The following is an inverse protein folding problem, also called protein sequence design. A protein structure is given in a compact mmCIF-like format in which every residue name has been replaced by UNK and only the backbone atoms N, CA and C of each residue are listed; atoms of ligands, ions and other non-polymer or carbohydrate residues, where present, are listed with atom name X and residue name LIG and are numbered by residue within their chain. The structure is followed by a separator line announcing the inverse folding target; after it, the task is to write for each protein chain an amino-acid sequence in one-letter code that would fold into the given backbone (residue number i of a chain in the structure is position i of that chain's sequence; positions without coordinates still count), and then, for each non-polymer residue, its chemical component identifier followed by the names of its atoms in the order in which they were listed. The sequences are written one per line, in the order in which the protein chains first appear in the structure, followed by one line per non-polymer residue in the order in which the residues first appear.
data_IF_142746132482
#
_entry.id   IF_142746132482
#
_cell.length_a   1.000
_cell.length_b   1.000
_cell.length_c   1.000
_cell.angle_alpha   90.00
_cell.angle_beta   90.00
_cell.angle_gamma   90.00
#
_symmetry.space_group_name_H-M   'P 1'
#
loop_
_entity.id
_entity.type
_entity.pdbx_description
1 polymer ?
#
# COMPACT_ATOMS: atom_id res chain seq x y z
N UNK A 1 18.23 16.32 -5.98
CA UNK A 1 16.74 15.95 -5.39
C UNK A 1 15.72 17.05 -6.19
N UNK A 2 14.36 15.95 -7.26
CA UNK A 2 13.73 16.73 -7.59
C UNK A 2 12.57 16.36 -7.14
N UNK A 3 11.90 17.74 -7.06
CA UNK A 3 11.11 18.53 -5.88
C UNK A 3 9.69 18.06 -6.95
N UNK A 4 9.07 16.84 -6.05
CA UNK A 4 8.02 16.43 -6.44
C UNK A 4 6.11 17.46 -6.52
N UNK A 5 5.99 18.07 -7.62
CA UNK A 5 4.56 18.38 -8.07
C UNK A 5 3.57 17.46 -8.11
N UNK A 6 3.12 16.72 -7.38
CA UNK A 6 2.13 15.41 -7.64
C UNK A 6 0.52 15.85 -8.10
N UNK A 7 0.18 15.09 -8.58
CA UNK A 7 -1.57 14.99 -8.87
C UNK A 7 -2.20 13.59 -8.15
N UNK A 8 -2.92 13.94 -7.61
CA UNK A 8 -3.23 12.84 -6.85
C UNK A 8 -4.65 11.69 -7.32
N UNK A 9 -4.78 10.66 -7.50
CA UNK A 9 -6.04 10.02 -7.81
C UNK A 9 -6.38 9.08 -6.89
N UNK A 10 -7.47 8.84 -6.72
CA UNK A 10 -7.95 8.34 -4.90
C UNK A 10 -8.92 6.96 -5.57
N UNK A 11 -8.93 6.26 -4.80
CA UNK A 11 -9.76 5.49 -5.18
C UNK A 11 -11.84 5.60 -5.74
N UNK A 12 -12.10 6.48 -4.82
CA UNK A 12 -13.36 7.14 -5.68
C UNK A 12 -13.65 7.45 -6.68
N UNK A 13 -12.50 8.26 -6.82
CA UNK A 13 -11.92 8.80 -8.26
C UNK A 13 -12.54 8.04 -9.46
N UNK A 14 -11.72 6.55 -8.58
CA UNK A 14 -11.62 5.67 -9.62
C UNK A 14 -12.41 4.48 -9.75
N UNK A 15 -13.75 4.03 -8.70
CA UNK A 15 -14.99 4.17 -8.76
C UNK A 15 -15.57 5.04 -9.35
N UNK A 16 -15.74 6.18 -9.63
CA UNK A 16 -16.67 7.19 -10.37
C UNK A 16 -16.50 7.10 -12.11
N UNK A 17 -15.48 6.82 -11.92
CA UNK A 17 -15.33 7.31 -13.77
C UNK A 17 -13.55 7.79 -13.98
N UNK A 18 -12.97 6.61 -14.89
CA UNK A 18 -11.69 7.09 -14.93
C UNK A 18 -11.78 7.95 -15.81
N UNK A 19 -12.77 8.23 -16.74
CA UNK A 19 -12.62 9.26 -17.91
C UNK A 19 -12.42 10.44 -17.47
N UNK A 20 -13.22 10.76 -16.34
CA UNK A 20 -13.35 12.11 -15.59
C UNK A 20 -11.98 12.31 -14.97
N UNK A 21 -10.93 11.51 -14.38
CA UNK A 21 -9.71 11.71 -14.20
C UNK A 21 -8.88 11.78 -14.94
N UNK A 22 -9.23 11.33 -16.20
CA UNK A 22 -8.32 11.34 -17.32
C UNK A 22 -8.19 13.68 -17.90
N UNK A 23 -9.29 13.42 -17.69
CA UNK A 23 -9.97 15.00 -17.98
C UNK A 23 -9.50 15.96 -17.08
N UNK A 24 -9.45 15.63 -15.88
CA UNK A 24 -8.77 16.25 -14.58
C UNK A 24 -6.98 16.41 -14.83
N UNK A 25 -6.93 15.40 -15.01
CA UNK A 25 -5.01 15.11 -15.54
C UNK A 25 -4.82 16.40 -16.96
N UNK A 26 -5.35 16.11 -17.69
CA UNK A 26 -4.97 16.93 -18.77
C UNK A 26 -5.78 18.46 -18.43
N UNK A 27 -6.68 18.73 -17.59
CA UNK A 27 -7.11 20.16 -17.73
C UNK A 27 -5.91 20.65 -16.33
N UNK A 28 -4.92 19.64 -15.48
CA UNK A 28 -4.14 20.03 -14.63
C UNK A 28 -2.66 20.32 -15.47
N UNK A 29 -1.93 21.29 -14.68
CA UNK A 29 -0.68 22.17 -15.01
C UNK A 29 0.28 21.60 -13.98
N UNK A 30 1.59 21.79 -14.71
CA UNK A 30 3.34 21.73 -13.57
C UNK A 30 3.08 20.46 -12.73
N UNK A 31 2.22 19.56 -12.61
CA UNK A 31 2.64 18.03 -11.68
C UNK A 31 3.77 17.67 -12.51
N UNK A 32 4.73 16.82 -12.19
CA UNK A 32 5.45 16.27 -12.71
C UNK A 32 5.55 14.20 -11.66
N UNK A 33 4.10 14.63 -10.81
CA UNK A 33 4.27 12.97 -10.28
C UNK A 33 2.75 12.56 -10.31
N UNK A 34 2.32 11.84 -10.36
CA UNK A 34 0.87 10.89 -9.79
C UNK A 34 1.02 10.12 -8.75
N UNK A 35 0.35 10.33 -7.28
CA UNK A 35 0.18 9.38 -6.82
C UNK A 35 -1.56 8.57 -6.78
N UNK A 36 -1.46 7.49 -7.07
CA UNK A 36 -2.58 6.73 -7.56
C UNK A 36 -2.41 5.51 -6.19
N UNK A 37 -3.87 6.23 -5.40
CA UNK A 37 -4.51 5.00 -4.48
C UNK A 37 -4.99 3.67 -5.40
N UNK A 38 -4.30 2.52 -5.47
CA UNK A 38 -4.36 1.12 -6.22
C UNK A 38 -4.76 0.07 -5.33
N UNK A 39 -5.23 0.26 -4.14
CA UNK A 39 -6.27 -0.82 -3.22
C UNK A 39 -6.59 0.51 -1.96
N UNK A 40 -7.62 -0.31 -1.39
CA UNK A 40 -8.45 0.34 -0.56
C UNK A 40 -8.18 0.15 0.73
N UNK A 41 -8.36 0.76 1.59
CA UNK A 41 -8.07 0.09 3.36
C UNK A 41 -8.98 -1.54 3.35
N UNK A 42 -10.31 -0.89 2.94
CA UNK A 42 -10.86 -2.42 2.59
C UNK A 42 -10.18 -3.85 2.67
N UNK A 43 -9.11 -3.47 1.60
CA UNK A 43 -8.38 -4.40 0.60
C UNK A 43 -8.92 -4.66 -0.71
N UNK A 44 -9.39 -4.11 -1.36
CA UNK A 44 -10.21 -3.82 -3.00
C UNK A 44 -9.12 -3.02 -3.64
N UNK A 45 -8.53 -4.04 -4.78
CA UNK A 45 -7.39 -3.43 -5.48
C UNK A 45 -8.41 -2.95 -6.88
N UNK A 46 -7.65 -1.79 -7.12
CA UNK A 46 -8.12 -1.24 -8.03
C UNK A 46 -7.44 -1.49 -9.60
N UNK A 47 -6.69 -2.60 -9.86
CA UNK A 47 -6.26 -3.15 -11.12
C UNK A 47 -6.06 -4.54 -10.65
N UNK A 48 -6.31 -5.35 -12.36
CA UNK A 48 -6.49 -6.78 -12.12
C UNK A 48 -5.18 -7.21 -11.70
N UNK A 49 -5.07 -8.10 -10.39
CA UNK A 49 -4.49 -8.62 -9.74
C UNK A 49 -4.57 -9.87 -9.78
N UNK A 50 -3.25 -10.56 -9.92
CA UNK A 50 -2.88 -12.63 -9.75
C UNK A 50 -2.80 -12.87 -8.46
N UNK A 51 -2.56 -12.06 -7.76
CA UNK A 51 -2.22 -11.95 -6.20
C UNK A 51 -3.61 -13.24 -5.95
N UNK A 52 -3.23 -14.31 -5.34
CA UNK A 52 -4.01 -15.42 -4.69
C UNK A 52 -5.04 -14.87 -3.58
N UNK A 53 -6.19 -14.75 -3.25
CA UNK A 53 -6.91 -14.36 -2.43
C UNK A 53 -7.31 -13.10 -2.42
N UNK A 54 -6.65 -12.00 -3.98
CA UNK A 54 -6.94 -10.63 -3.54
C UNK A 54 -8.39 -10.39 -4.43
N UNK A 55 -8.74 -9.25 -4.21
CA UNK A 55 -10.31 -9.07 -4.11
C UNK A 55 -10.16 -7.68 -5.52
N UNK A 56 -10.72 -7.40 -6.09
CA UNK A 56 -10.58 -6.23 -7.17
C UNK A 56 -12.21 -5.29 -6.46
N UNK A 57 -11.64 -4.02 -6.69
CA UNK A 57 -13.19 -3.35 -6.49
C UNK A 57 -14.21 -3.33 -7.59
N UNK A 58 -15.46 -2.87 -7.13
CA UNK A 58 -16.80 -3.11 -7.78
C UNK A 58 -16.51 -1.45 -8.48
N UNK A 59 -15.54 -1.52 -9.56
CA UNK A 59 -15.18 -0.46 -10.65
C UNK A 59 -14.79 -1.02 -11.49
N UNK A 60 -14.93 -0.57 -13.07
CA UNK A 60 -14.41 -0.89 -14.01
C UNK A 60 -12.80 -0.77 -14.09
N UNK A 61 -12.47 -2.11 -13.66
CA UNK A 61 -10.88 -2.69 -13.41
C UNK A 61 -9.81 -2.68 -14.95
N UNK A 62 -11.00 -2.91 -16.05
CA UNK A 62 -10.06 -2.62 -16.98
C UNK A 62 -9.38 -1.11 -17.62
N UNK A 63 -10.77 -0.19 -17.41
CA UNK A 63 -10.62 1.07 -17.27
C UNK A 63 -9.29 1.83 -16.59
N UNK A 64 -9.09 1.05 -15.29
CA UNK A 64 -8.33 1.09 -14.12
C UNK A 64 -7.19 1.19 -14.87
N UNK A 65 -6.45 -0.62 -15.11
CA UNK A 65 -5.15 -1.24 -16.09
C UNK A 65 -4.99 -0.20 -16.98
N UNK A 66 -6.06 0.58 -18.45
CA UNK A 66 -5.21 1.03 -19.35
C UNK A 66 -5.13 2.37 -18.74
N UNK A 67 -5.54 3.22 -17.63
CA UNK A 67 -5.06 4.49 -17.12
C UNK A 67 -3.69 4.17 -16.93
N UNK A 68 -3.64 3.31 -15.99
CA UNK A 68 -2.45 2.96 -14.95
C UNK A 68 -1.00 2.82 -16.08
N UNK A 69 -1.71 1.97 -16.93
CA UNK A 69 -0.58 1.71 -18.51
C UNK A 69 -0.33 3.09 -18.85
N UNK A 70 -1.09 3.92 -19.52
CA UNK A 70 -0.91 5.05 -19.70
C UNK A 70 -0.01 6.11 -19.31
N UNK A 71 -0.01 6.26 -17.73
CA UNK A 71 0.65 7.09 -16.74
C UNK A 71 2.26 6.10 -16.85
N UNK A 72 2.28 5.07 -16.31
CA UNK A 72 3.25 4.72 -16.20
C UNK A 72 4.36 4.28 -17.54
N UNK A 73 3.39 4.97 -18.89
CA UNK A 73 4.36 4.73 -20.12
C UNK A 73 4.57 6.55 -20.39
N UNK A 74 4.22 7.33 -19.47
CA UNK A 74 4.42 8.54 -20.13
C UNK A 74 5.91 9.16 -19.64
N UNK A 75 6.87 9.81 -20.72
CA UNK A 75 7.73 10.02 -20.17
C UNK A 75 7.81 11.41 -19.03
N UNK A 76 8.52 11.00 -18.69
CA UNK A 76 9.21 12.39 -16.97
C UNK A 76 8.13 12.36 -16.19
N UNK A 77 7.24 11.38 -16.32
CA UNK A 77 6.43 11.38 -15.53
C UNK A 77 6.78 10.39 -14.21
N UNK A 78 6.45 10.30 -13.01
CA UNK A 78 6.98 10.12 -11.83
C UNK A 78 5.59 9.11 -11.79
N UNK A 79 5.15 8.22 -11.20
CA UNK A 79 4.30 7.34 -10.93
C UNK A 79 4.54 6.37 -9.79
N UNK A 80 3.51 6.53 -8.63
CA UNK A 80 3.55 6.51 -7.26
C UNK A 80 2.08 5.80 -7.02
N UNK A 81 2.37 4.42 -6.60
CA UNK A 81 1.42 3.45 -6.63
C UNK A 81 1.03 3.59 -4.57
N UNK A 82 -0.27 4.22 -4.67
CA UNK A 82 -0.17 4.43 -2.43
C UNK A 82 -1.10 2.91 -2.35
N UNK A 83 -0.16 1.71 -1.49
CA UNK A 83 -1.22 0.87 -0.64
C UNK A 83 -1.50 0.91 0.96
N UNK A 84 -2.43 0.57 1.47
CA UNK A 84 -2.48 1.08 2.64
C UNK A 84 -1.47 -0.54 3.38
N UNK A 85 -0.75 -0.12 4.21
CA UNK A 85 -0.01 -1.24 4.62
C UNK A 85 -0.55 -2.87 5.42
N UNK A 86 -1.36 -2.71 6.67
CA UNK A 86 -1.78 -3.31 7.08
C UNK A 86 -3.46 -3.14 7.07
N UNK A 87 -4.00 -2.15 7.14
CA UNK A 87 -5.71 -2.28 7.02
C UNK A 87 -5.91 -2.80 5.66
N UNK A 88 -6.61 -3.88 5.93
CA UNK A 88 -7.28 -5.21 4.66
C UNK A 88 -8.09 -6.42 5.43
N UNK A 89 -9.11 -6.06 5.58
CA UNK A 89 -10.08 -7.13 6.27
C UNK A 89 -10.74 -7.91 4.87
N UNK A 90 -10.05 -7.82 3.82
CA UNK A 90 -10.83 -8.98 2.55
C UNK A 90 -9.59 -9.94 3.22
N UNK A 91 -7.89 -9.54 3.17
CA UNK A 91 -7.04 -10.67 3.20
C UNK A 91 -6.99 -11.58 4.94
N UNK A 92 -7.51 -10.64 6.15
CA UNK A 92 -7.71 -10.79 7.13
C UNK A 92 -8.55 -11.73 7.29
N UNK A 93 -10.09 -11.71 6.58
CA UNK A 93 -10.77 -12.86 6.54
C UNK A 93 -10.82 -13.86 5.73
N UNK A 94 -9.38 -14.36 5.02
CA UNK A 94 -8.74 -15.57 4.58
C UNK A 94 -7.31 -16.27 5.02
N UNK A 95 -6.93 -15.17 6.30
CA UNK A 95 -5.28 -15.19 6.81
C UNK A 95 -5.61 -14.55 8.69
N UNK A 96 -6.47 -15.24 9.39
CA UNK A 96 -6.53 -14.75 10.56
C UNK A 96 -5.75 -14.74 11.04
N UNK A 97 -4.75 -15.44 11.37
CA UNK A 97 -3.40 -15.80 12.35
C UNK A 97 -2.16 -14.53 11.29
N UNK A 98 -2.65 -13.68 10.64
CA UNK A 98 -2.12 -12.44 10.09
C UNK A 98 -2.72 -11.11 10.57
N UNK A 99 -3.79 -11.46 11.32
CA UNK A 99 -4.35 -10.10 12.28
C UNK A 99 -4.02 -9.61 13.26
N UNK A 100 -4.24 -8.45 13.49
CA UNK A 100 -4.19 -7.74 14.92
C UNK A 100 -4.96 -7.71 15.48
N UNK A 101 -5.00 -8.77 17.06
CA UNK A 101 -5.99 -9.14 17.93
C UNK A 101 -5.84 -8.38 18.91
N UNK A 102 -7.32 -8.36 19.64
CA UNK A 102 -7.41 -7.99 20.78
C UNK A 102 -6.71 -8.85 22.09
N UNK A 103 -6.55 -8.53 23.29
CA UNK A 103 -6.64 -8.79 24.71
C UNK A 103 -7.50 -10.19 25.33
N UNK A 104 -8.74 -9.39 24.67
CA UNK A 104 -9.85 -10.60 24.54
C UNK A 104 -9.93 -11.54 23.86
N UNK A 105 -9.04 -11.68 22.40
CA UNK A 105 -8.95 -12.94 21.40
C UNK A 105 -9.68 -12.78 20.25
N UNK A 106 -10.51 -11.19 20.17
CA UNK A 106 -11.30 -10.98 18.83
C UNK A 106 -10.14 -10.11 17.89
N UNK A 107 -10.57 -9.93 16.41
CA UNK A 107 -10.26 -9.07 16.38
C UNK A 107 -9.60 -8.08 16.47
N UNK A 108 -8.94 -7.13 15.98
CA UNK A 108 -8.83 -5.94 16.40
C UNK A 108 -9.37 -4.83 15.21
N UNK A 109 -10.28 -3.89 15.47
CA UNK A 109 -10.28 -3.53 13.97
C UNK A 109 -10.37 -1.55 14.14
N UNK A 110 -10.02 -1.00 13.32
CA UNK A 110 -9.75 0.33 13.58
C UNK A 110 -11.31 1.33 14.17
N UNK A 111 -11.28 2.49 13.77
CA UNK A 111 -12.46 3.43 13.99
C UNK A 111 -13.40 3.24 12.68
N UNK A 112 -12.75 2.82 11.30
CA UNK A 112 -13.42 2.52 10.04
C UNK A 112 -13.72 1.48 10.06
N UNK A 113 -13.69 0.43 10.92
CA UNK A 113 -14.33 -1.39 11.29
C UNK A 113 -13.57 -1.88 10.10
N UNK A 114 -11.99 -1.52 9.69
CA UNK A 114 -11.48 -2.44 9.14
C UNK A 114 -10.38 -3.26 9.94
N UNK A 115 -10.20 -4.50 9.98
CA UNK A 115 -9.32 -5.18 10.70
C UNK A 115 -7.92 -4.79 9.97
N UNK A 116 -6.94 -5.05 10.58
CA UNK A 116 -6.11 -4.88 10.69
C UNK A 116 -4.12 -6.04 10.53
N UNK A 117 -3.88 -5.81 9.52
CA UNK A 117 -2.55 -6.68 9.66
C UNK A 117 -1.67 -6.61 10.30
N UNK A 118 -0.50 -8.11 11.06
CA UNK A 118 -0.03 -7.80 11.87
C UNK A 118 1.84 -7.47 11.08
N UNK A 119 2.76 -7.12 11.44
CA UNK A 119 3.99 -6.75 10.71
C UNK A 119 4.69 -8.01 10.95
N UNK A 120 4.81 -9.00 12.13
CA UNK A 120 5.17 -9.71 12.19
C UNK A 120 5.13 -10.76 11.93
N UNK A 121 3.31 -11.25 10.93
CA UNK A 121 3.64 -12.37 10.46
C UNK A 121 3.82 -11.91 9.01
N UNK A 122 4.67 -13.37 8.44
CA UNK A 122 5.17 -13.65 7.37
C UNK A 122 4.03 -14.01 6.36
N UNK A 123 3.24 -14.14 6.44
CA UNK A 123 2.35 -14.31 5.10
C UNK A 123 1.71 -12.77 4.95
N UNK A 124 1.64 -12.16 5.88
CA UNK A 124 1.12 -10.44 5.66
C UNK A 124 2.64 -10.20 5.00
N UNK A 125 3.75 -10.13 5.06
CA UNK A 125 5.32 -9.26 4.71
C UNK A 125 5.12 -10.37 3.30
N UNK A 126 5.05 -11.36 2.74
CA UNK A 126 4.76 -12.06 1.47
C UNK A 126 3.90 -11.69 0.49
N UNK A 127 2.70 -11.48 1.28
CA UNK A 127 1.55 -10.62 0.42
C UNK A 127 1.72 -8.99 0.18
N UNK A 128 2.17 -8.03 1.01
CA UNK A 128 2.55 -6.92 0.79
C UNK A 128 4.04 -7.25 -0.24
N UNK A 129 4.68 -8.11 -0.06
CA UNK A 129 5.73 -8.13 -1.10
C UNK A 129 5.71 -8.73 -2.22
N UNK A 130 4.74 -9.18 -2.52
CA UNK A 130 3.68 -10.21 -3.82
C UNK A 130 3.08 -8.72 -4.56
N UNK A 131 2.50 -7.37 -3.85
CA UNK A 131 1.60 -6.36 -3.90
C UNK A 131 2.84 -5.81 -4.81
N UNK A 132 4.13 -5.31 -4.20
CA UNK A 132 5.07 -4.30 -4.63
C UNK A 132 5.79 -4.91 -5.89
N UNK A 133 5.83 -6.45 -6.22
CA UNK A 133 6.51 -6.85 -7.09
C UNK A 133 5.12 -6.79 -8.52
N UNK A 134 4.38 -6.77 -8.49
CA UNK A 134 3.44 -7.00 -8.98
C UNK A 134 3.33 -5.11 -9.84
N UNK A 135 3.25 -4.14 -9.00
CA UNK A 135 3.31 -2.67 -9.18
C UNK A 135 4.15 -2.46 -9.91
N UNK A 136 6.18 -3.04 -9.75
CA UNK A 136 6.72 -3.24 -10.15
C UNK A 136 6.93 -3.60 -11.92
N UNK A 137 6.43 -4.38 -12.24
CA UNK A 137 5.82 -5.41 -13.43
C UNK A 137 4.83 -4.57 -14.33
N UNK A 138 4.08 -3.54 -13.71
CA UNK A 138 3.59 -2.47 -14.02
C UNK A 138 3.69 -1.43 -14.69
N UNK A 139 5.14 -1.07 -14.08
CA UNK A 139 6.26 0.34 -14.67
C UNK A 139 5.92 1.33 -13.48
N UNK A 140 5.23 0.98 -12.68
CA UNK A 140 5.46 1.79 -11.36
C UNK A 140 6.96 2.34 -10.82
N UNK A 141 6.91 3.57 -10.86
CA UNK A 141 8.23 4.40 -10.38
C UNK A 141 8.75 4.02 -8.82
N UNK A 142 7.76 3.98 -8.06
CA UNK A 142 7.40 3.61 -6.59
C UNK A 142 6.51 3.61 -5.75
N UNK A 143 6.78 2.29 -5.36
CA UNK A 143 5.01 1.58 -4.14
C UNK A 143 5.24 2.28 -2.77
N UNK A 144 4.23 3.28 -2.49
CA UNK A 144 4.13 3.72 -0.62
C UNK A 144 3.32 2.94 0.02
N UNK A 145 3.90 2.49 0.60
CA UNK A 145 3.14 1.63 1.70
C UNK A 145 2.28 2.63 3.15
N UNK A 146 1.31 2.90 3.13
CA UNK A 146 0.72 4.02 3.77
C UNK A 146 0.29 3.54 4.90
N UNK A 147 0.38 4.25 6.10
CA UNK A 147 0.17 3.40 7.46
C UNK A 147 0.62 2.49 7.74
N UNK A 148 2.00 2.88 7.58
CA UNK A 148 3.36 1.50 7.88
C UNK A 148 3.44 1.64 9.93
N UNK A 149 2.30 1.28 10.06
CA UNK A 149 2.79 1.65 12.03
C UNK A 149 1.56 0.14 12.35
N UNK A 150 2.22 0.13 13.76
CA UNK A 150 0.73 -0.72 14.51
C UNK A 150 0.31 0.70 15.65
N UNK A 151 -1.07 0.61 15.13
CA UNK A 151 -1.71 1.53 15.92
C UNK A 151 -1.38 1.44 17.52
N UNK A 152 -1.90 2.90 18.29
CA UNK A 152 -1.45 3.21 19.75
C UNK A 152 -2.66 2.43 20.28
N UNK A 153 -2.87 1.49 20.29
CA UNK A 153 -3.99 0.64 21.67
C UNK A 153 -3.86 0.04 22.26
N UNK A 154 -3.85 0.63 23.43
CA UNK A 154 -3.48 -0.71 24.67
C UNK A 154 -4.33 -1.71 24.85
N UNK A 155 -5.58 -2.14 23.81
CA UNK A 155 -6.21 -3.16 23.87
C UNK A 155 -5.32 -3.94 22.39
N UNK A 156 -4.84 -4.03 21.76
CA UNK A 156 -3.81 -4.58 20.81
C UNK A 156 -3.29 -5.98 21.60
N UNK A 157 -3.41 -6.95 21.32
CA UNK A 157 -2.48 -8.29 21.82
C UNK A 157 -1.20 -8.04 21.34
N UNK A 158 -0.40 -7.75 21.93
CA UNK A 158 0.84 -7.92 21.76
C UNK A 158 1.93 -8.55 22.43
N UNK A 159 2.97 -9.56 22.60
CA UNK A 159 3.97 -10.06 23.39
C UNK A 159 5.19 -9.17 22.84
N UNK A 160 5.51 -8.17 23.62
CA UNK A 160 6.58 -7.46 23.45
C UNK A 160 7.99 -8.02 23.63
N UNK A 161 8.05 -9.77 24.61
CA UNK A 161 8.97 -9.73 25.02
C UNK A 161 9.80 -10.93 24.14
N UNK A 162 8.62 -11.24 23.23
CA UNK A 162 8.92 -12.04 21.93
C UNK A 162 9.61 -10.76 20.83
N UNK A 163 8.87 -9.76 20.71
CA UNK A 163 9.36 -9.03 19.39
C UNK A 163 8.67 -7.77 19.94
N UNK A 164 9.39 -6.45 19.98
CA UNK A 164 8.21 -4.83 20.02
C UNK A 164 8.30 -4.71 18.66
N UNK A 165 6.64 -3.75 19.20
CA UNK A 165 6.24 -3.33 17.26
C UNK A 165 6.99 -2.78 16.64
N UNK A 166 7.47 -2.21 17.04
CA UNK A 166 9.38 -1.12 16.03
C UNK A 166 9.57 -2.33 15.58
N UNK A 167 10.70 -3.27 16.38
CA UNK A 167 11.07 -4.28 15.34
C UNK A 167 10.27 -4.98 14.46
N UNK A 168 9.05 -5.57 14.93
CA UNK A 168 8.22 -5.96 13.74
C UNK A 168 7.83 -5.08 12.47
N UNK A 169 8.03 -3.92 12.70
CA UNK A 169 8.19 -2.98 11.56
C UNK A 169 8.98 -3.05 10.71
N UNK A 170 10.72 -2.70 11.56
CA UNK A 170 12.12 -2.58 10.78
C UNK A 170 11.89 -4.17 10.87
N UNK A 171 11.72 -4.88 10.55
CA UNK A 171 11.58 -6.69 9.85
C UNK A 171 11.17 -6.74 8.58
N UNK A 172 9.88 -6.14 9.06
CA UNK A 172 8.59 -5.88 7.77
C UNK A 172 9.14 -5.14 6.38
N UNK A 173 9.71 -3.75 6.82
CA UNK A 173 10.42 -3.22 6.09
C UNK A 173 11.71 -3.74 5.51
N UNK A 174 12.57 -4.27 5.95
CA UNK A 174 13.92 -5.13 5.74
C UNK A 174 13.15 -6.06 4.53
N UNK A 175 12.49 -6.82 4.91
CA UNK A 175 11.77 -7.84 4.12
C UNK A 175 11.22 -7.73 2.85
N UNK A 176 10.86 -6.40 2.95
CA UNK A 176 9.82 -5.89 1.55
C UNK A 176 10.81 -5.33 0.68
N UNK A 177 12.16 -4.27 1.51
CA UNK A 177 13.15 -4.09 0.45
C UNK A 177 14.40 -5.11 -0.30
N UNK A 178 14.53 -5.87 1.04
CA UNK A 178 14.96 -7.62 0.35
C UNK A 178 14.06 -8.11 -0.92
N UNK A 179 13.28 -8.55 -1.11
CA UNK A 179 12.34 -8.75 -1.94
C UNK A 179 12.54 -7.88 -3.54
N UNK A 180 12.69 -6.37 -3.55
CA UNK A 180 12.72 -5.19 -4.36
C UNK A 180 13.89 -5.20 -4.59
N UNK A 181 14.99 -6.09 -4.06
CA UNK A 181 16.81 -6.13 -5.20
C UNK A 181 16.71 -6.90 -6.17
N UNK A 182 16.81 -5.58 -6.98
CA UNK A 182 16.99 -6.20 -8.37
C UNK A 182 15.77 -5.28 -9.10
N UNK A 183 14.64 -5.06 -8.89
CA UNK A 183 13.23 -4.13 -8.97
C UNK A 183 14.06 -3.09 -9.80
N UNK A 184 12.90 -2.41 -10.68
CA UNK A 184 13.21 -1.24 -10.59
C UNK A 184 11.80 0.21 -9.63
N UNK A 185 11.49 -0.60 -9.29
CA UNK A 185 10.35 0.15 -8.12
C UNK A 185 11.47 0.39 -6.62
N UNK A 186 10.76 2.12 -6.41
CA UNK A 186 11.71 2.32 -4.61
C UNK A 186 10.06 1.97 -4.24
N UNK A 187 10.91 1.77 -2.76
CA UNK A 187 10.36 1.19 -1.40
C UNK A 187 9.99 3.01 -1.07
N UNK A 188 8.94 3.18 -0.54
CA UNK A 188 8.60 4.36 0.08
C UNK A 188 6.85 3.88 1.57
N UNK A 189 7.54 4.18 2.64
CA UNK A 189 7.08 4.18 4.18
C UNK A 189 6.07 5.57 4.13
N UNK A 190 4.88 5.28 4.51
CA UNK A 190 3.70 6.51 5.09
C UNK A 190 3.88 6.13 6.61
N UNK A 191 5.38 6.54 7.41
CA UNK A 191 5.08 6.07 8.87
C UNK A 191 5.88 7.40 9.65
N UNK A 192 5.36 7.33 10.81
CA UNK A 192 5.91 8.19 11.96
C UNK A 192 7.06 7.14 12.86
N UNK A 193 7.38 5.79 12.75
CA UNK A 193 8.17 5.23 12.97
C UNK A 193 9.79 5.46 12.50
N UNK A 194 10.53 6.30 13.25
CA UNK A 194 12.03 6.97 12.52
C UNK A 194 12.89 5.48 12.51
N UNK A 195 12.92 4.40 12.59
CA UNK A 195 13.92 3.65 12.82
C UNK A 195 14.02 2.86 11.54
N UNK A 196 11.98 3.09 10.62
CA UNK A 196 12.48 2.39 9.50
C UNK A 196 12.92 2.66 8.33
N UNK A 197 13.09 4.24 8.49
CA UNK A 197 13.51 4.82 7.45
C UNK A 197 14.64 4.42 6.51
N UNK A 198 15.56 4.01 7.19
CA UNK A 198 16.87 3.19 6.70
C UNK A 198 16.84 1.90 5.66
N UNK A 199 15.46 1.52 5.51
CA UNK A 199 14.70 0.63 4.66
C UNK A 199 14.40 0.81 3.84
N UNK A 200 13.66 2.26 3.48
CA UNK A 200 13.32 2.67 2.29
C UNK A 200 13.96 3.82 1.77
N UNK A 201 13.82 4.49 0.41
CA UNK A 201 13.90 5.21 -0.50
C UNK A 201 13.39 6.61 -0.09
N UNK A 202 12.21 6.69 0.47
CA UNK A 202 11.40 7.84 0.58
C UNK A 202 10.52 7.68 1.74
N UNK A 203 10.70 8.48 2.81
CA UNK A 203 9.61 8.58 3.57
C UNK A 203 8.67 9.55 3.83
N UNK A 204 7.13 9.72 3.96
CA UNK A 204 6.22 10.32 3.79
C UNK A 204 5.95 10.61 5.59
N UNK A 205 5.53 11.38 5.96
CA UNK A 205 5.47 11.79 7.44
C UNK A 205 3.70 12.14 7.54
#
# INVERSE_FOLDING_TARGET
AVQLQGFYISTTMLANSVDEVRQALADADGYNAVLIDVKSPLGNFYYSTDIADAQTADADIAACDALIKELTETPDLIVIARVPAFSDPNFVAKHYSSALTTTSGDLWMDERRCYWLRPDSLDARSYLAAIALELDARGFDEVLFDNFTVPDDSTIAWDAEAITQVAALEDCAETLGANLTGSSIRLALGTTVPSVAQYASRVYI
#
